data_IF_156337108253
#
_entry.id   IF_156337108253
#
_cell.length_a   1.000
_cell.length_b   1.000
_cell.length_c   1.000
_cell.angle_alpha   90.00
_cell.angle_beta   90.00
_cell.angle_gamma   90.00
#
_symmetry.space_group_name_H-M   'P 1'
#
loop_
_entity.id
_entity.type
_entity.pdbx_description
1 polymer ?
#
# COMPACT_ATOMS: atom_id res chain seq x y z
N UNK A 1 10.74 2.86 19.61
CA UNK A 1 12.05 2.48 19.68
C UNK A 1 11.84 1.12 19.78
N UNK A 2 11.27 0.22 19.53
CA UNK A 2 11.29 -1.27 18.84
C UNK A 2 12.12 -1.19 17.32
N UNK A 3 11.12 -0.33 16.07
CA UNK A 3 11.49 -0.12 14.76
C UNK A 3 12.83 0.85 14.63
N UNK A 4 13.38 1.51 15.28
CA UNK A 4 14.64 2.28 15.62
C UNK A 4 15.46 1.16 15.75
N UNK A 5 15.73 0.59 16.76
CA UNK A 5 16.40 -0.17 17.11
C UNK A 5 16.73 -1.98 16.27
N UNK A 6 15.60 -2.02 15.23
CA UNK A 6 15.30 -3.12 14.35
C UNK A 6 16.49 -2.62 13.24
N UNK A 7 16.38 -1.39 13.11
CA UNK A 7 16.63 -0.57 11.69
C UNK A 7 18.36 0.02 11.88
N UNK A 8 18.66 -0.13 13.22
CA UNK A 8 19.65 0.85 13.40
C UNK A 8 21.02 1.18 12.56
N UNK A 9 21.02 -0.40 12.14
CA UNK A 9 22.04 -0.42 11.40
C UNK A 9 21.96 -0.26 9.81
N UNK A 10 20.81 0.16 9.45
CA UNK A 10 20.18 0.29 7.56
C UNK A 10 20.45 2.02 8.00
N UNK A 11 21.70 2.14 7.10
CA UNK A 11 22.37 3.68 6.73
C UNK A 11 21.10 4.37 5.48
N UNK A 12 20.57 3.23 5.29
CA UNK A 12 19.55 4.87 4.16
C UNK A 12 17.69 5.03 4.73
N UNK A 13 17.97 4.42 6.16
CA UNK A 13 16.54 4.91 6.65
C UNK A 13 16.51 5.79 7.82
N UNK A 14 15.51 7.20 7.63
CA UNK A 14 15.49 8.10 8.00
C UNK A 14 14.15 7.84 9.12
N UNK A 15 14.33 8.06 10.54
CA UNK A 15 13.20 7.91 11.53
C UNK A 15 12.45 9.69 11.60
N UNK A 16 11.34 9.88 11.39
CA UNK A 16 10.65 11.02 11.33
C UNK A 16 9.69 10.53 12.66
N UNK A 17 9.66 11.50 13.80
CA UNK A 17 8.68 11.21 15.16
C UNK A 17 7.41 12.38 14.85
N UNK A 18 6.47 11.43 14.76
CA UNK A 18 5.19 12.44 15.07
C UNK A 18 4.35 12.10 15.87
N UNK A 19 3.36 13.10 16.80
CA UNK A 19 2.56 12.94 17.67
C UNK A 19 1.59 11.99 17.31
N UNK A 20 0.96 11.32 18.54
CA UNK A 20 -0.08 9.90 18.43
C UNK A 20 -0.85 10.26 17.85
N UNK A 21 -1.28 11.72 18.49
CA UNK A 21 -2.71 12.27 17.45
C UNK A 21 -2.60 12.38 15.91
N UNK A 22 -1.17 12.69 15.64
CA UNK A 22 -1.21 12.73 13.86
C UNK A 22 -1.77 12.26 13.08
N UNK A 23 -2.56 11.97 11.97
CA UNK A 23 -3.31 11.25 11.16
C UNK A 23 -2.51 11.10 10.07
N UNK A 24 -3.14 10.21 9.47
CA UNK A 24 -2.17 9.49 8.19
C UNK A 24 -1.93 10.44 6.89
N UNK A 25 -2.24 11.80 6.33
CA UNK A 25 -2.31 13.22 5.77
C UNK A 25 -1.73 13.57 6.56
N UNK A 26 -1.67 13.75 8.02
CA UNK A 26 -0.65 14.99 8.45
C UNK A 26 0.60 14.16 8.76
N UNK A 27 0.70 13.24 8.90
CA UNK A 27 2.67 12.20 9.08
C UNK A 27 2.91 12.61 7.84
N UNK A 28 2.20 12.71 6.37
CA UNK A 28 2.98 12.62 5.13
C UNK A 28 3.44 14.56 5.29
N UNK A 29 2.38 15.28 5.28
CA UNK A 29 2.57 16.89 5.76
C UNK A 29 4.06 16.92 6.02
N UNK A 30 4.29 16.78 7.24
CA UNK A 30 5.19 16.69 7.78
C UNK A 30 6.43 16.51 7.45
N UNK A 31 6.47 15.75 5.95
CA UNK A 31 7.71 15.46 5.40
C UNK A 31 8.00 16.40 4.08
N UNK A 32 6.85 17.22 3.81
CA UNK A 32 6.84 17.96 2.52
C UNK A 32 8.45 18.93 2.20
N UNK A 33 8.63 18.93 3.33
CA UNK A 33 10.26 19.53 2.84
C UNK A 33 11.46 19.26 3.06
N UNK A 34 11.22 17.61 2.51
CA UNK A 34 11.97 16.52 2.30
C UNK A 34 11.86 16.29 0.60
N UNK A 35 10.65 16.82 -0.03
CA UNK A 35 10.80 16.21 -1.04
C UNK A 35 10.77 17.94 -1.97
N UNK A 36 11.32 17.75 -3.49
CA UNK A 36 10.94 19.00 -4.20
C UNK A 36 9.97 18.81 -5.17
N UNK A 37 9.85 20.83 -5.31
CA UNK A 37 8.53 20.71 -5.75
C UNK A 37 8.65 19.85 -7.15
N UNK A 38 6.84 19.07 -7.37
CA UNK A 38 6.82 18.61 -8.57
C UNK A 38 7.36 16.99 -8.63
N UNK A 39 8.08 16.46 -7.79
CA UNK A 39 9.01 15.03 -7.17
C UNK A 39 7.80 14.57 -7.18
N UNK A 40 7.61 12.99 -7.63
CA UNK A 40 6.81 12.06 -7.29
C UNK A 40 7.51 11.18 -6.12
N UNK A 41 6.83 10.27 -5.24
CA UNK A 41 7.54 9.75 -3.89
C UNK A 41 6.54 8.33 -3.65
N UNK A 42 6.78 7.65 -3.15
CA UNK A 42 6.02 6.55 -3.02
C UNK A 42 5.50 6.43 -1.44
N UNK A 43 4.74 5.99 -1.10
CA UNK A 43 4.17 5.86 0.30
C UNK A 43 3.13 4.24 0.21
N UNK A 44 3.56 3.34 1.22
CA UNK A 44 3.40 2.48 2.06
C UNK A 44 2.55 2.43 3.05
N UNK A 45 1.73 1.77 3.22
CA UNK A 45 1.09 1.27 4.86
C UNK A 45 2.04 0.36 5.58
N UNK A 46 2.37 0.12 6.78
CA UNK A 46 3.21 -0.66 7.62
C UNK A 46 3.28 -2.31 7.84
N UNK A 47 1.75 -2.62 7.03
CA UNK A 47 1.21 -3.55 7.24
C UNK A 47 0.42 -4.33 6.34
N UNK A 48 0.85 -4.19 4.89
CA UNK A 48 0.71 -4.75 3.84
C UNK A 48 1.47 -5.04 3.28
N UNK A 49 1.56 -6.60 3.06
CA UNK A 49 2.03 -7.21 1.87
C UNK A 49 2.00 -7.29 0.59
N UNK A 50 2.93 -7.72 -0.53
CA UNK A 50 2.33 -8.10 -1.84
C UNK A 50 3.67 -8.55 -2.44
N UNK A 51 3.27 -8.78 -3.46
CA UNK A 51 4.17 -9.31 -4.83
C UNK A 51 4.16 -8.33 -5.78
N UNK A 52 3.08 -7.40 -5.82
CA UNK A 52 3.28 -6.32 -7.14
C UNK A 52 4.61 -5.89 -7.31
N UNK A 53 4.89 -5.64 -9.04
CA UNK A 53 6.00 -5.35 -9.42
C UNK A 53 5.68 -3.18 -9.09
N UNK A 54 6.65 -3.13 -7.96
CA UNK A 54 6.38 -1.93 -7.85
C UNK A 54 6.91 -0.92 -9.33
N UNK A 55 7.67 -1.25 -10.22
CA UNK A 55 8.44 -0.34 -10.88
C UNK A 55 7.16 -0.27 -12.08
N UNK A 56 6.04 -1.22 -11.99
CA UNK A 56 5.48 -1.23 -13.21
C UNK A 56 3.86 -0.29 -12.62
N UNK A 57 3.57 -0.26 -11.32
CA UNK A 57 3.12 1.35 -10.83
C UNK A 57 3.48 2.49 -10.69
N UNK A 58 5.34 2.48 -10.69
CA UNK A 58 5.92 3.76 -10.66
C UNK A 58 5.84 4.32 -12.64
N UNK A 59 5.58 3.27 -13.05
CA UNK A 59 5.27 3.39 -14.73
C UNK A 59 4.14 3.68 -14.88
N UNK A 60 3.13 3.31 -14.56
CA UNK A 60 1.81 3.51 -14.38
C UNK A 60 1.54 4.78 -14.02
N UNK A 61 1.90 5.23 -13.01
CA UNK A 61 1.60 6.84 -12.70
C UNK A 61 2.13 7.69 -13.41
N UNK A 62 3.56 7.66 -13.83
CA UNK A 62 4.23 8.34 -14.81
C UNK A 62 3.44 8.49 -16.31
N UNK A 63 3.32 7.91 -17.02
CA UNK A 63 2.12 7.33 -18.15
C UNK A 63 0.78 8.21 -17.90
N UNK A 64 0.11 8.06 -16.20
CA UNK A 64 -0.92 8.74 -16.46
C UNK A 64 -1.15 10.28 -16.07
N UNK A 65 -0.21 10.62 -15.38
CA UNK A 65 0.62 11.92 -14.44
C UNK A 65 -0.53 12.10 -13.86
N UNK A 66 -1.11 11.88 -12.83
CA UNK A 66 -2.26 11.92 -12.14
C UNK A 66 -1.34 12.93 -10.39
N UNK A 67 -1.77 13.34 -9.89
CA UNK A 67 -1.95 13.16 -8.21
C UNK A 67 -1.44 11.99 -7.52
N UNK A 68 -2.10 11.64 -7.28
CA UNK A 68 -1.98 10.30 -6.52
C UNK A 68 -2.48 8.76 -8.27
N UNK A 69 -1.78 7.57 -7.37
CA UNK A 69 -2.34 6.19 -8.29
C UNK A 69 -2.14 5.46 -6.68
N UNK A 70 -3.28 4.91 -6.88
CA UNK A 70 -3.42 3.68 -5.52
C UNK A 70 -3.42 2.44 -6.07
N UNK A 71 -2.84 1.56 -5.43
CA UNK A 71 -2.95 -0.10 -5.36
C UNK A 71 -3.95 0.15 -5.44
N UNK A 72 -5.21 -0.61 -6.04
CA UNK A 72 -6.27 -1.61 -5.86
C UNK A 72 -6.16 -3.33 -5.82
N UNK A 73 -6.59 -3.50 -4.90
CA UNK A 73 -6.37 -5.41 -4.52
C UNK A 73 -7.82 -5.70 -4.38
N UNK A 74 -7.96 -7.52 -4.71
CA UNK A 74 -9.51 -7.67 -4.24
C UNK A 74 -8.52 -8.59 -2.59
N UNK A 75 -9.85 -8.11 -1.60
CA UNK A 75 -9.33 -8.75 -0.48
C UNK A 75 -9.40 -9.73 -0.64
N UNK A 76 -8.95 -11.05 0.23
CA UNK A 76 -8.58 -12.12 0.19
C UNK A 76 -9.94 -12.60 0.89
N UNK A 77 -11.25 -13.61 0.86
CA UNK A 77 -12.52 -13.99 1.68
C UNK A 77 -12.16 -14.22 2.92
N UNK A 78 -12.64 -13.81 3.98
CA UNK A 78 -12.29 -13.66 5.22
C UNK A 78 -13.73 -14.70 5.82
N UNK A 79 -14.32 -14.89 5.31
CA UNK A 79 -16.06 -15.70 5.53
C UNK A 79 -16.75 -15.77 4.93
N UNK A 80 -17.62 -16.48 4.70
CA UNK A 80 -18.63 -17.45 4.06
C UNK A 80 -19.97 -16.27 3.77
N UNK A 81 -20.24 -16.65 3.06
CA UNK A 81 -20.99 -15.25 2.02
C UNK A 81 -22.85 -16.75 1.87
N UNK A 82 -23.47 -15.29 2.23
CA UNK A 82 -25.23 -16.35 2.78
C UNK A 82 -26.05 -15.12 1.69
N UNK A 83 -26.76 -16.17 0.87
CA UNK A 83 -27.55 -15.40 0.20
C UNK A 83 -29.04 -15.65 0.54
N UNK A 84 -29.64 -14.46 1.05
CA UNK A 84 -31.01 -15.02 1.78
C UNK A 84 -32.03 -14.03 1.13
N UNK A 85 -33.23 -15.02 1.08
CA UNK A 85 -34.81 -14.49 0.68
C UNK A 85 -35.43 -14.30 1.88
N UNK A 86 -35.53 -13.79 2.73
CA UNK A 86 -36.29 -13.36 3.47
C UNK A 86 -35.49 -14.46 5.02
N UNK A 87 -35.84 -14.76 5.99
CA UNK A 87 -34.88 -15.65 6.28
C UNK A 87 -34.63 -17.15 6.00
N UNK A 88 -34.69 -17.08 4.92
CA UNK A 88 -34.22 -18.54 4.31
C UNK A 88 -32.74 -18.50 3.43
N UNK A 89 -31.95 -19.34 3.46
CA UNK A 89 -30.79 -19.25 3.23
C UNK A 89 -30.84 -19.86 1.81
N UNK A 90 -30.84 -19.35 0.88
CA UNK A 90 -30.62 -20.09 -0.63
C UNK A 90 -29.92 -20.61 -1.39
N UNK A 91 -28.58 -19.68 -0.62
CA UNK A 91 -26.94 -19.80 -1.17
C UNK A 91 -26.01 -19.93 0.27
N UNK A 92 -25.03 -20.70 0.62
CA UNK A 92 -23.94 -20.65 1.22
C UNK A 92 -22.72 -20.83 0.54
N UNK A 93 -21.80 -19.93 0.13
CA UNK A 93 -20.53 -20.41 -0.13
C UNK A 93 -19.36 -19.88 0.60
N UNK A 94 -18.27 -20.63 0.94
CA UNK A 94 -17.56 -21.06 2.39
C UNK A 94 -16.35 -20.46 1.31
N UNK A 95 -15.26 -18.72 1.76
CA UNK A 95 -14.74 -18.58 0.99
C UNK A 95 -14.70 -18.17 -0.16
N UNK A 96 -15.49 -17.97 -0.98
CA UNK A 96 -15.22 -17.39 -2.32
C UNK A 96 -15.22 -16.03 -2.49
N UNK A 97 -14.70 -15.29 -2.99
CA UNK A 97 -14.30 -14.12 -3.48
C UNK A 97 -15.50 -13.76 -4.68
N UNK A 98 -16.24 -13.83 -4.22
CA UNK A 98 -17.77 -13.21 -4.76
C UNK A 98 -17.83 -11.75 -4.44
N UNK A 99 -17.76 -10.77 -4.32
CA UNK A 99 -17.09 -9.70 -3.95
C UNK A 99 -16.05 -9.08 -4.75
N UNK A 100 -16.75 -8.80 -6.27
CA UNK A 100 -15.80 -8.02 -7.03
C UNK A 100 -15.08 -6.74 -6.42
N UNK A 101 -15.51 -6.24 -5.09
CA UNK A 101 -14.99 -5.20 -4.70
C UNK A 101 -13.68 -5.20 -4.69
N UNK A 102 -13.01 -4.07 -5.49
CA UNK A 102 -11.02 -3.42 -4.86
C UNK A 102 -11.62 -2.33 -3.68
N UNK A 103 -10.57 -2.77 -3.04
CA UNK A 103 -9.86 -2.17 -1.94
C UNK A 103 -8.49 -1.33 -1.87
N UNK A 104 -8.38 -0.64 -1.41
CA UNK A 104 -6.82 0.29 -1.30
C UNK A 104 -6.29 -0.76 -0.37
N UNK A 105 -5.10 -1.29 -1.23
CA UNK A 105 -3.79 -1.84 -1.39
C UNK A 105 -2.81 -1.14 -0.37
N UNK A 106 -3.06 -0.61 -0.09
CA UNK A 106 -2.38 0.71 0.98
C UNK A 106 -0.31 0.70 0.42
N UNK A 107 -0.51 0.69 -1.01
CA UNK A 107 0.70 1.41 -2.12
C UNK A 107 0.22 2.82 -2.83
N UNK A 108 0.96 3.59 -2.58
CA UNK A 108 0.89 4.79 -3.49
C UNK A 108 1.96 5.17 -4.24
N UNK A 109 1.69 5.89 -5.14
CA UNK A 109 2.56 6.97 -5.78
C UNK A 109 1.87 8.40 -5.76
N UNK A 110 2.32 9.05 -5.29
CA UNK A 110 1.66 10.75 -4.96
C UNK A 110 2.66 11.41 -5.63
N UNK A 111 2.24 12.77 -6.40
CA UNK A 111 3.04 13.84 -6.80
C UNK A 111 2.97 15.09 -5.52
N UNK A 112 4.08 15.59 -5.39
CA UNK A 112 4.25 16.90 -4.81
C UNK A 112 3.18 17.60 -4.49
N UNK A 113 2.30 17.90 -5.75
CA UNK A 113 0.83 18.29 -5.54
C UNK A 113 -0.02 18.03 -4.53
N UNK A 114 0.00 16.43 -3.89
CA UNK A 114 -0.99 15.53 -3.33
C UNK A 114 -1.07 16.69 -1.99
N UNK A 115 0.24 17.54 -1.32
CA UNK A 115 0.05 18.63 -0.05
C UNK A 115 -0.52 19.77 -0.36
N UNK A 116 -1.25 20.07 -1.49
CA UNK A 116 -2.13 21.39 -1.56
C UNK A 116 -3.21 20.68 -0.65
N UNK A 117 -4.04 19.25 -0.79
CA UNK A 117 -5.20 18.81 -0.16
C UNK A 117 -4.94 18.03 1.14
N UNK A 118 -3.84 18.20 1.74
CA UNK A 118 -3.45 18.19 3.29
C UNK A 118 -3.58 19.55 4.51
N UNK A 119 -4.79 19.36 4.82
CA UNK A 119 -4.83 20.72 5.65
C UNK A 119 -3.99 20.77 6.71
N UNK A 120 -3.76 19.96 7.56
CA UNK A 120 -3.52 20.06 8.74
C UNK A 120 -2.63 18.26 9.71
N UNK A 121 -2.20 18.73 10.75
CA UNK A 121 -1.80 17.01 10.94
C UNK A 121 -3.12 16.43 11.64
N UNK A 122 -4.65 16.32 11.68
CA UNK A 122 -5.83 15.72 12.09
C UNK A 122 -6.09 15.23 10.51
N UNK A 123 -5.88 15.61 9.28
CA UNK A 123 -6.08 15.38 7.97
C UNK A 123 -5.49 13.56 7.69
N UNK A 124 -6.86 13.25 7.64
CA UNK A 124 -6.82 11.18 6.66
C UNK A 124 -6.44 11.64 5.68
N UNK A 125 -5.53 10.85 5.27
CA UNK A 125 -5.31 10.85 3.78
C UNK A 125 -6.61 10.33 2.89
N UNK A 126 -7.20 9.08 3.27
CA UNK A 126 -7.80 8.41 2.90
C UNK A 126 -9.44 8.48 2.92
N UNK A 127 -9.26 10.00 3.37
CA UNK A 127 -10.44 10.92 3.60
C UNK A 127 -10.96 11.98 2.86
N UNK A 128 -10.14 13.31 3.48
CA UNK A 128 -10.55 14.38 2.26
C UNK A 128 -9.61 14.38 1.23
N UNK A 129 -8.16 14.23 1.10
CA UNK A 129 -7.57 14.26 0.18
C UNK A 129 -8.04 12.98 -1.05
N UNK A 130 -7.88 12.01 -0.75
CA UNK A 130 -8.49 11.18 -1.65
C UNK A 130 -9.54 11.25 -2.46
N UNK A 131 -11.17 11.64 -1.48
CA UNK A 131 -12.21 12.18 -2.08
C UNK A 131 -12.36 13.36 -2.67
N UNK A 132 -11.02 14.10 -2.26
CA UNK A 132 -10.88 15.54 -3.69
C UNK A 132 -10.65 15.38 -4.55
N UNK A 133 -9.32 14.62 -4.59
CA UNK A 133 -8.71 14.10 -5.95
C UNK A 133 -9.74 13.13 -6.82
N UNK A 134 -10.45 12.39 -6.05
CA UNK A 134 -11.52 11.67 -6.91
C UNK A 134 -12.38 12.40 -8.15
N UNK A 135 -13.01 13.48 -7.15
CA UNK A 135 -13.54 14.19 -7.85
C UNK A 135 -13.57 15.47 -8.92
N UNK A 136 -11.86 15.30 -8.67
CA UNK A 136 -11.54 16.49 -10.06
C UNK A 136 -10.63 15.18 -10.63
N UNK A 137 -11.07 13.93 -11.17
CA UNK A 137 -10.27 12.79 -11.70
C UNK A 137 -8.59 13.08 -11.75
N UNK A 138 -8.03 12.75 -10.80
CA UNK A 138 -6.83 12.88 -10.50
C UNK A 138 -5.81 12.01 -9.41
N UNK A 139 -7.21 10.60 -8.98
CA UNK A 139 -6.87 9.91 -8.25
C UNK A 139 -7.41 8.48 -9.44
N UNK A 140 -6.41 7.60 -9.40
CA UNK A 140 -6.37 6.33 -10.78
C UNK A 140 -6.04 5.56 -9.42
N UNK A 141 -6.31 4.05 -9.93
CA UNK A 141 -6.32 3.06 -9.27
C UNK A 141 -5.28 1.63 -10.28
N UNK A 142 -3.97 1.37 -9.65
CA UNK A 142 -3.42 0.45 -10.39
C UNK A 142 -3.85 -0.81 -9.66
N UNK A 143 -4.59 -1.58 -10.79
CA UNK A 143 -5.34 -3.18 -10.36
C UNK A 143 -3.82 -4.15 -10.05
N UNK A 144 -3.97 -4.92 -9.08
CA UNK A 144 -3.04 -5.51 -8.67
C UNK A 144 -3.97 -6.77 -8.22
N UNK A 145 -3.64 -7.73 -9.38
CA UNK A 145 -4.20 -9.30 -9.20
C UNK A 145 -3.14 -10.27 -8.71
N UNK A 146 -2.34 -10.09 -7.96
CA UNK A 146 -1.39 -10.55 -7.47
C UNK A 146 -1.45 -10.95 -5.88
N UNK A 147 -0.78 -11.69 -5.17
CA UNK A 147 -0.44 -12.08 -3.86
C UNK A 147 -1.05 -10.51 -2.95
N UNK A 148 -1.91 -10.51 -2.28
CA UNK A 148 -1.90 -9.08 -1.40
C UNK A 148 -2.40 -10.07 0.33
N UNK A 149 -1.80 -9.20 0.89
CA UNK A 149 -2.70 -9.75 2.52
C UNK A 149 -1.89 -8.56 3.49
N UNK A 150 -3.17 -7.52 4.52
CA UNK A 150 -2.73 -7.05 5.41
C UNK A 150 -2.34 -8.01 6.65
N UNK A 151 -1.25 -7.69 7.99
CA UNK A 151 -0.89 -8.49 8.75
C UNK A 151 -2.06 -7.46 10.15
N UNK A 152 -2.96 -7.82 10.06
CA UNK A 152 -3.90 -7.04 11.24
C UNK A 152 -3.87 -7.58 12.40
N UNK A 153 -4.38 -8.84 12.33
CA UNK A 153 -4.08 -9.77 13.90
C UNK A 153 -3.05 -10.57 13.62
N UNK A 154 -2.94 -11.44 14.95
CA UNK A 154 -1.88 -12.79 15.20
C UNK A 154 -2.74 -13.93 14.23
N UNK A 155 -3.66 -13.92 13.63
CA UNK A 155 -3.54 -14.85 12.78
C UNK A 155 -3.02 -14.81 11.70
N UNK A 156 -3.33 -13.38 11.06
CA UNK A 156 -2.50 -12.94 9.75
C UNK A 156 -1.08 -12.97 9.80
N UNK A 157 -0.68 -12.60 11.11
CA UNK A 157 0.92 -12.46 11.01
C UNK A 157 1.72 -14.51 11.15
N UNK A 158 0.53 -14.80 11.74
CA UNK A 158 0.74 -16.30 11.63
C UNK A 158 0.91 -17.29 10.17
N UNK A 159 -0.31 -17.20 9.45
CA UNK A 159 -0.30 -17.11 7.69
C UNK A 159 0.90 -16.74 7.19
N UNK A 160 0.80 -15.75 7.12
CA UNK A 160 2.25 -14.71 6.69
C UNK A 160 3.91 -15.57 6.96
N UNK A 161 3.64 -16.00 8.00
CA UNK A 161 5.28 -17.34 8.66
C UNK A 161 4.98 -17.79 8.19
N UNK A 162 4.09 -18.39 7.74
CA UNK A 162 3.49 -19.98 7.48
C UNK A 162 4.17 -19.61 5.99
N UNK A 163 3.55 -18.76 5.36
CA UNK A 163 3.66 -18.76 4.02
C UNK A 163 5.18 -18.35 3.51
N UNK A 164 6.34 -17.28 4.19
CA UNK A 164 7.21 -17.17 4.41
C UNK A 164 8.29 -18.23 4.27
N UNK A 165 8.02 -18.96 5.19
CA UNK A 165 8.87 -20.47 5.36
C UNK A 165 8.33 -21.17 4.29
N UNK A 166 7.68 -21.21 4.01
CA UNK A 166 6.91 -22.58 3.19
C UNK A 166 8.02 -22.70 1.76
N UNK A 167 8.44 -23.28 1.13
CA UNK A 167 9.33 -23.70 -0.36
C UNK A 167 8.54 -22.87 -1.29
N UNK A 168 6.94 -22.44 -0.97
CA UNK A 168 6.42 -21.57 -2.13
C UNK A 168 6.80 -20.03 -1.86
N UNK A 169 7.22 -19.73 -0.84
CA UNK A 169 7.57 -18.37 -0.72
C UNK A 169 7.93 -17.32 -1.85
N UNK A 170 8.93 -18.31 -2.68
CA UNK A 170 9.46 -17.82 -4.17
C UNK A 170 8.15 -17.18 -5.06
N UNK A 171 7.39 -18.15 -4.52
CA UNK A 171 5.96 -17.57 -5.62
C UNK A 171 5.37 -16.25 -5.15
N UNK A 172 5.77 -15.93 -3.77
CA UNK A 172 4.87 -14.45 -3.20
C UNK A 172 5.97 -13.54 -3.75
N UNK A 173 7.49 -13.87 -3.77
CA UNK A 173 8.63 -12.88 -4.07
C UNK A 173 8.19 -11.95 -5.55
N UNK A 174 8.19 -11.04 -5.25
CA UNK A 174 9.03 -10.21 -7.17
C UNK A 174 9.85 -10.97 -7.04
N UNK A 175 10.09 -11.10 -8.19
CA UNK A 175 11.47 -11.58 -9.39
C UNK A 175 12.05 -9.81 -9.90
N UNK A 176 12.69 -9.57 -8.66
CA UNK A 176 13.52 -8.64 -8.94
C UNK A 176 14.76 -8.73 -10.00
N UNK A 177 14.65 -8.88 -11.41
CA UNK A 177 16.04 -8.79 -11.95
C UNK A 177 17.02 -7.63 -11.38
N UNK A 178 18.29 -7.36 -11.59
CA UNK A 178 19.19 -6.43 -11.26
C UNK A 178 19.23 -5.49 -12.57
N UNK A 179 18.68 -5.80 -13.69
CA UNK A 179 18.42 -5.43 -14.68
C UNK A 179 16.90 -4.01 -14.70
N UNK A 180 15.78 -4.14 -13.73
CA UNK A 180 14.86 -3.69 -13.36
C UNK A 180 15.45 -2.26 -12.49
N UNK A 181 16.68 -2.06 -12.12
CA UNK A 181 17.09 -1.08 -11.50
C UNK A 181 17.98 0.15 -11.88
N UNK A 182 18.28 -0.41 -12.97
CA UNK A 182 19.06 0.89 -13.96
C UNK A 182 17.97 1.73 -14.16
N UNK A 183 17.98 3.31 -13.80
CA UNK A 183 17.52 4.13 -14.72
C UNK A 183 16.03 4.38 -13.66
N UNK A 184 15.54 4.24 -12.75
CA UNK A 184 14.33 4.91 -12.16
C UNK A 184 14.77 5.22 -10.54
N UNK A 185 14.61 6.59 -9.96
CA UNK A 185 14.84 6.71 -8.77
C UNK A 185 14.30 6.16 -7.59
N UNK A 186 14.56 5.08 -7.30
CA UNK A 186 14.69 4.15 -5.78
C UNK A 186 15.89 3.55 -5.66
N UNK A 187 16.88 4.43 -5.17
CA UNK A 187 17.94 3.75 -4.44
C UNK A 187 17.30 2.95 -3.52
N UNK A 188 16.43 2.91 -2.86
CA UNK A 188 16.10 2.32 -1.66
C UNK A 188 15.17 1.00 -1.83
N UNK A 189 14.82 0.91 -3.02
CA UNK A 189 13.97 -0.51 -3.33
C UNK A 189 15.00 -1.96 -3.69
N UNK A 190 16.09 -1.60 -3.49
CA UNK A 190 16.75 -2.87 -3.06
C UNK A 190 16.74 -3.71 -1.75
N UNK A 191 16.55 -2.68 -0.80
CA UNK A 191 16.31 -3.24 0.78
C UNK A 191 15.19 -3.70 0.88
N UNK A 192 13.90 -4.27 0.20
CA UNK A 192 12.78 -4.88 0.56
C UNK A 192 13.02 -6.33 0.56
N UNK A 193 14.06 -6.89 0.43
CA UNK A 193 13.99 -8.53 0.50
C UNK A 193 14.19 -8.56 2.24
N UNK A 194 13.49 -7.96 2.96
CA UNK A 194 13.74 -8.01 4.54
C UNK A 194 13.05 -7.82 5.23
N UNK A 195 11.77 -8.33 5.10
CA UNK A 195 10.15 -8.77 5.69
C UNK A 195 9.96 -10.59 5.35
#
# INVERSE_FOLDING_TARGET
>A
KIIKNYFKNKKNIKYFFTVKETMTGGRILRLKKYFKKNENFMMTYGDGLTNQNINQLVQFHLKNKKIATMTAVKPPARFGEVFLKGNRVMKFEEKLQLNNNWINGGFFVLNYKIFKYIASDQTMLERQPLNKLTKIKELIAFQHHGFWHCMDTMRDKNLLNKLWNSKKANEFRTKHTKNDLEGTICKTCTEWDVW
#
